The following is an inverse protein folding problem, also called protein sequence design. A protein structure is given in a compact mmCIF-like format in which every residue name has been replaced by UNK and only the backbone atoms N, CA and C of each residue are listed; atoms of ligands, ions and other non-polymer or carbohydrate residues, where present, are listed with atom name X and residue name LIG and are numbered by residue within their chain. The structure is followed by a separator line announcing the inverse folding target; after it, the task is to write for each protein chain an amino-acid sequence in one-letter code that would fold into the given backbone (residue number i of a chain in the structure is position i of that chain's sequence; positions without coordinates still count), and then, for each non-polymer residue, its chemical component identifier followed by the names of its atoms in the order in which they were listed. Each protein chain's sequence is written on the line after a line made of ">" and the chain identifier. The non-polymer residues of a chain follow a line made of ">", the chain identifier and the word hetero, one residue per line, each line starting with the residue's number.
data_IF_784120629259
#
_entry.id   IF_784120629259
#
_cell.length_a   1.000
_cell.length_b   1.000
_cell.length_c   1.000
_cell.angle_alpha   90.00
_cell.angle_beta   90.00
_cell.angle_gamma   90.00
#
_symmetry.space_group_name_H-M   'P 1'
#
loop_
_entity.id
_entity.type
_entity.pdbx_description
1 polymer ?
#
# COMPACT_ATOMS: atom_id res chain seq x y z
N UNK A 1 -12.33 -12.88 29.00
CA UNK A 1 -11.36 -14.06 28.04
C UNK A 1 -11.41 -13.95 26.45
N UNK A 2 -10.27 -13.29 25.59
CA UNK A 2 -10.23 -12.66 24.85
C UNK A 2 -10.55 -13.91 23.35
N UNK A 3 -11.25 -13.58 22.39
CA UNK A 3 -11.10 -13.96 20.96
C UNK A 3 -9.94 -13.62 20.17
N UNK A 4 -9.23 -14.23 18.95
CA UNK A 4 -8.47 -13.29 18.06
C UNK A 4 -9.28 -14.24 16.59
N UNK A 5 -9.19 -13.40 15.51
CA UNK A 5 -9.30 -13.96 14.15
C UNK A 5 -8.00 -13.87 13.39
N UNK A 6 -7.40 -14.75 12.79
CA UNK A 6 -6.43 -14.63 12.29
C UNK A 6 -6.64 -15.61 10.95
N UNK A 7 -5.50 -15.42 9.79
CA UNK A 7 -6.03 -15.65 8.39
C UNK A 7 -5.40 -14.49 7.23
N UNK A 8 -5.12 -15.24 6.02
CA UNK A 8 -4.98 -13.90 5.17
C UNK A 8 -6.31 -13.14 5.05
N UNK A 9 -6.23 -12.34 4.48
CA UNK A 9 -7.28 -11.32 3.89
C UNK A 9 -8.02 -11.52 2.83
N UNK A 10 -9.61 -12.00 3.00
CA UNK A 10 -10.10 -12.17 1.81
C UNK A 10 -10.92 -11.59 0.47
N UNK A 11 -9.62 -10.84 0.16
CA UNK A 11 -9.64 -9.70 -0.47
C UNK A 11 -10.96 -9.98 -1.40
N UNK A 12 -11.37 -11.06 -2.39
CA UNK A 12 -12.10 -11.11 -3.73
C UNK A 12 -13.52 -11.30 -2.86
N UNK A 13 -14.03 -11.11 -1.26
CA UNK A 13 -14.92 -11.06 -1.16
C UNK A 13 -15.35 -9.85 -0.73
N UNK A 14 -14.68 -8.95 -0.63
CA UNK A 14 -14.33 -7.60 0.25
C UNK A 14 -14.24 -5.97 -1.01
N UNK A 15 -13.54 -6.88 -2.07
CA UNK A 15 -13.01 -5.62 -2.84
C UNK A 15 -14.71 -4.71 -3.94
N UNK A 16 -14.71 -5.98 -4.20
CA UNK A 16 -16.63 -5.24 -4.67
C UNK A 16 -17.08 -3.73 -3.91
N UNK A 17 -17.54 -4.09 -2.48
CA UNK A 17 -17.87 -3.39 -1.16
C UNK A 17 -16.46 -2.02 -0.89
N UNK A 18 -15.46 -2.85 -0.96
CA UNK A 18 -13.95 -1.38 -0.67
C UNK A 18 -13.72 -0.64 -2.01
N UNK A 19 -14.05 -0.92 -2.89
CA UNK A 19 -13.27 0.08 -4.20
C UNK A 19 -14.01 1.27 -4.31
N UNK A 20 -15.37 1.29 -4.07
CA UNK A 20 -16.11 2.38 -4.55
C UNK A 20 -15.35 3.60 -3.31
N UNK A 21 -15.52 2.82 -2.34
CA UNK A 21 -14.95 4.01 -1.56
C UNK A 21 -13.66 4.67 -1.21
N UNK A 22 -12.63 3.28 -2.10
CA UNK A 22 -11.02 4.23 -2.43
C UNK A 22 -11.31 4.97 -3.41
N UNK A 23 -12.20 4.93 -4.76
CA UNK A 23 -12.43 5.70 -5.38
C UNK A 23 -12.95 7.02 -5.33
N UNK A 24 -13.47 7.22 -4.10
CA UNK A 24 -14.67 8.28 -3.41
C UNK A 24 -13.34 9.09 -3.43
N UNK A 25 -14.10 10.42 -4.51
CA UNK A 25 -12.90 12.14 -4.43
C UNK A 25 -12.84 12.46 -2.90
N UNK A 26 -14.03 12.12 -2.08
CA UNK A 26 -14.05 12.56 -0.22
C UNK A 26 -13.07 11.99 0.37
N UNK A 27 -12.47 10.92 -0.60
CA UNK A 27 -11.61 10.37 0.37
C UNK A 27 -11.88 9.62 2.24
N UNK A 28 -12.84 8.82 2.34
CA UNK A 28 -13.86 8.40 3.65
C UNK A 28 -12.75 7.66 4.28
N UNK A 29 -11.89 6.85 3.55
CA UNK A 29 -10.75 6.10 3.91
C UNK A 29 -9.69 6.56 4.51
N UNK A 30 -8.80 7.89 4.10
CA UNK A 30 -8.11 8.27 4.19
C UNK A 30 -6.50 7.84 3.65
N UNK A 31 -6.53 7.21 2.32
CA UNK A 31 -6.09 6.34 1.18
C UNK A 31 -5.01 7.65 0.69
N UNK A 32 -5.29 8.20 0.42
CA UNK A 32 -4.77 9.24 -0.69
C UNK A 32 -3.45 9.39 -0.79
N UNK A 33 -2.61 9.66 0.96
CA UNK A 33 -1.83 10.33 1.58
C UNK A 33 -0.51 8.73 1.43
N UNK A 34 -1.28 7.69 1.53
CA UNK A 34 -0.66 6.30 1.66
C UNK A 34 0.53 6.05 0.97
N UNK A 35 0.93 6.62 -0.03
CA UNK A 35 1.96 6.43 -1.30
C UNK A 35 3.03 7.38 -0.54
N UNK A 36 3.54 7.25 0.21
CA UNK A 36 4.77 8.08 0.26
C UNK A 36 6.11 7.91 -0.68
N UNK A 37 6.73 6.88 -1.16
CA UNK A 37 7.35 6.46 -2.03
C UNK A 37 6.75 5.82 -3.59
N UNK A 38 6.78 6.49 -5.05
CA UNK A 38 6.66 5.62 -5.95
C UNK A 38 8.34 5.83 -6.67
N UNK A 39 8.66 4.73 -7.28
CA UNK A 39 9.91 4.42 -7.94
C UNK A 39 10.10 3.38 -8.72
N UNK A 40 10.81 3.38 -9.84
CA UNK A 40 10.48 2.48 -10.72
C UNK A 40 11.64 1.11 -10.59
N UNK A 41 11.47 -0.35 -11.40
CA UNK A 41 11.34 -1.56 -10.79
C UNK A 41 13.07 -1.19 -10.52
N UNK A 42 14.10 -1.26 -11.08
CA UNK A 42 15.56 -0.89 -10.67
C UNK A 42 15.80 -0.32 -9.36
N UNK A 43 15.14 0.02 -8.32
CA UNK A 43 15.13 0.34 -7.52
C UNK A 43 14.19 -0.48 -6.60
N UNK A 44 14.12 -1.34 -6.74
CA UNK A 44 13.11 -2.26 -5.38
C UNK A 44 14.20 -2.15 -4.66
N UNK A 45 15.54 -2.32 -4.60
CA UNK A 45 16.27 -3.34 -3.28
C UNK A 45 16.35 -2.44 -2.96
N UNK A 46 16.63 -1.19 -3.10
CA UNK A 46 16.75 0.39 -2.00
C UNK A 46 15.21 0.52 -1.38
N UNK A 47 13.94 0.58 -2.35
CA UNK A 47 12.88 0.49 -1.60
C UNK A 47 12.58 -0.52 -0.85
N UNK A 48 13.05 -1.51 -0.44
CA UNK A 48 13.02 -2.78 0.05
C UNK A 48 13.93 -2.30 1.45
N UNK A 49 15.01 -1.84 1.73
CA UNK A 49 16.15 -1.87 2.67
C UNK A 49 15.41 -0.27 3.25
N UNK A 50 15.21 1.10 2.58
CA UNK A 50 14.20 2.01 3.61
C UNK A 50 13.09 1.29 3.66
N UNK A 51 12.51 0.56 3.44
CA UNK A 51 10.82 0.28 4.55
C UNK A 51 11.46 -0.51 5.27
N UNK A 52 12.15 -1.46 5.30
CA UNK A 52 12.82 -2.36 6.32
C UNK A 52 13.28 -1.70 7.52
N UNK A 53 13.96 -0.29 6.99
CA UNK A 53 14.74 0.37 8.05
C UNK A 53 13.79 1.64 8.54
N UNK A 54 12.63 1.82 8.06
CA UNK A 54 11.77 2.55 8.34
C UNK A 54 12.43 4.43 8.26
N UNK A 55 13.52 4.74 7.23
CA UNK A 55 13.99 5.79 7.12
C UNK A 55 13.13 6.64 6.15
N UNK A 56 13.48 8.14 5.42
CA UNK A 56 12.91 8.79 4.70
C UNK A 56 11.49 8.85 5.15
N UNK A 57 10.35 8.86 6.11
CA UNK A 57 9.50 8.42 5.99
C UNK A 57 8.50 7.48 5.57
N UNK A 58 9.24 6.71 5.29
CA UNK A 58 8.78 5.46 4.31
C UNK A 58 7.88 4.57 4.85
N UNK A 59 6.45 4.34 4.27
CA UNK A 59 5.41 3.59 5.09
C UNK A 59 4.61 3.18 3.82
N UNK A 60 4.43 3.27 2.67
CA UNK A 60 4.06 2.25 1.72
C UNK A 60 5.16 3.19 0.16
N UNK A 61 5.64 2.37 -0.43
CA UNK A 61 6.65 2.11 -1.79
C UNK A 61 5.23 1.70 -2.76
N UNK A 62 5.14 2.19 -3.39
CA UNK A 62 4.77 2.00 -5.53
C UNK A 62 5.73 1.29 -5.76
N UNK A 63 5.97 0.20 -6.79
CA UNK A 63 7.19 0.44 -7.91
C UNK A 63 6.32 0.63 -8.82
N UNK A 64 6.58 1.40 -9.61
CA UNK A 64 6.05 1.46 -11.09
C UNK A 64 6.64 0.80 -12.54
N UNK A 65 6.44 0.03 -13.32
CA UNK A 65 7.31 -0.52 -13.94
C UNK A 65 7.09 0.40 -15.68
N UNK A 66 6.50 1.15 -15.48
CA UNK A 66 6.24 2.34 -16.42
C UNK A 66 7.84 3.42 -16.52
N UNK A 67 7.99 3.39 -15.13
CA UNK A 67 9.05 4.61 -15.04
C UNK A 67 10.22 3.67 -15.05
N UNK A 68 10.93 2.77 -14.91
CA UNK A 68 11.88 2.14 -15.71
C UNK A 68 12.15 2.59 -16.90
N UNK A 69 13.67 2.89 -17.06
CA UNK A 69 14.22 3.18 -18.28
C UNK A 69 14.50 1.95 -19.51
#
# INVERSE_FOLDING_TARGET
>A
QIQVRMGQANVKAWIDDLLPLVEDPADPLGVDDLVTHRLPLESAPEAYEMFQKKTDGCVKVVLDPKESR
#
